data_IF_611316391442
#
_entry.id   IF_611316391442
#
_cell.length_a   1.000
_cell.length_b   1.000
_cell.length_c   1.000
_cell.angle_alpha   90.00
_cell.angle_beta   90.00
_cell.angle_gamma   90.00
#
_symmetry.space_group_name_H-M   'P 1'
#
loop_
_entity.id
_entity.type
_entity.pdbx_description
1 polymer ?
#
# COMPACT_ATOMS: atom_id res chain seq x y z
N UNK A 1 43.95 -28.97 -12.91
CA UNK A 1 42.98 -29.54 -13.07
C UNK A 1 41.88 -28.59 -13.47
N UNK A 2 41.35 -28.36 -14.54
CA UNK A 2 40.12 -27.87 -15.23
C UNK A 2 38.56 -28.46 -14.00
N UNK A 3 37.77 -28.20 -13.98
CA UNK A 3 36.66 -28.81 -13.58
C UNK A 3 35.79 -27.89 -14.45
N UNK A 4 34.94 -28.27 -15.65
CA UNK A 4 34.18 -27.58 -16.45
C UNK A 4 33.00 -27.51 -15.45
N UNK A 5 32.27 -26.18 -15.00
CA UNK A 5 31.11 -26.12 -13.91
C UNK A 5 29.79 -25.73 -15.64
N UNK A 6 29.24 -27.22 -15.65
CA UNK A 6 28.33 -26.86 -16.53
C UNK A 6 27.46 -26.29 -16.30
N UNK A 7 26.30 -25.77 -17.15
CA UNK A 7 25.53 -24.46 -17.13
C UNK A 7 24.62 -24.81 -16.16
N UNK A 8 24.30 -24.65 -14.67
CA UNK A 8 23.37 -24.37 -13.73
C UNK A 8 22.68 -23.07 -14.00
N UNK A 9 21.90 -23.66 -15.17
CA UNK A 9 20.63 -22.76 -15.11
C UNK A 9 20.05 -22.99 -13.79
N UNK A 10 19.63 -21.71 -13.01
CA UNK A 10 19.07 -21.86 -11.76
C UNK A 10 17.55 -21.56 -12.26
N UNK A 11 16.87 -22.70 -12.40
CA UNK A 11 15.85 -22.36 -12.57
C UNK A 11 15.29 -22.69 -10.74
N UNK A 12 14.96 -20.88 -9.99
CA UNK A 12 14.51 -21.33 -9.19
C UNK A 12 12.75 -21.40 -9.43
N UNK A 13 11.96 -22.91 -8.91
CA UNK A 13 10.97 -22.43 -9.14
C UNK A 13 10.52 -21.76 -8.35
N UNK A 14 10.19 -20.55 -8.84
CA UNK A 14 9.18 -19.32 -8.07
C UNK A 14 7.98 -19.96 -7.35
N UNK A 15 7.73 -21.15 -7.63
CA UNK A 15 6.40 -21.88 -7.44
C UNK A 15 6.30 -22.43 -6.14
N UNK A 16 7.61 -22.30 -4.95
CA UNK A 16 7.55 -23.30 -4.06
C UNK A 16 7.34 -22.08 -2.67
N UNK A 17 7.54 -20.93 -2.44
CA UNK A 17 7.55 -20.25 -1.18
C UNK A 17 6.91 -18.53 -1.42
N UNK A 18 6.02 -18.16 -2.22
CA UNK A 18 5.28 -17.20 -2.43
C UNK A 18 4.10 -17.40 -1.48
N UNK A 19 3.94 -17.40 -0.40
CA UNK A 19 2.99 -17.36 0.40
C UNK A 19 1.84 -16.00 -0.19
N UNK A 20 1.11 -16.10 -0.89
CA UNK A 20 0.48 -15.12 -1.77
C UNK A 20 -0.61 -15.05 -0.45
N UNK A 21 -1.09 -15.84 0.47
CA UNK A 21 -1.89 -15.42 1.74
C UNK A 21 -1.70 -14.24 2.73
N UNK A 22 -0.17 -14.70 2.96
CA UNK A 22 0.87 -14.05 3.57
C UNK A 22 1.25 -12.56 2.55
N UNK A 23 1.40 -12.49 1.52
CA UNK A 23 1.47 -11.48 0.90
C UNK A 23 0.39 -10.37 1.00
N UNK A 24 -0.69 -10.75 0.85
CA UNK A 24 -2.28 -10.57 0.74
C UNK A 24 -2.55 -9.76 2.48
N UNK A 25 -1.99 -10.43 3.32
CA UNK A 25 -2.29 -9.90 4.23
C UNK A 25 -1.09 -8.81 5.28
N UNK A 26 0.19 -8.90 4.13
CA UNK A 26 0.74 -7.78 4.76
C UNK A 26 0.57 -6.88 3.87
N UNK A 27 0.10 -6.35 2.93
CA UNK A 27 -0.69 -5.64 1.61
C UNK A 27 -1.88 -5.00 2.23
N UNK A 28 -2.65 -6.06 2.98
CA UNK A 28 -3.61 -5.38 3.64
C UNK A 28 -3.47 -4.94 5.18
N UNK A 29 -2.54 -5.03 5.87
CA UNK A 29 -2.51 -4.57 6.94
C UNK A 29 -1.60 -3.01 6.48
N UNK A 30 -1.04 -3.03 5.54
CA UNK A 30 -0.34 -1.76 4.90
C UNK A 30 -1.55 -0.64 4.90
N UNK A 31 -2.03 -1.58 3.61
CA UNK A 31 -3.59 -0.41 3.60
C UNK A 31 -4.38 0.01 4.63
N UNK A 32 -4.71 -0.97 5.30
CA UNK A 32 -5.57 -1.02 7.10
C UNK A 32 -4.72 0.67 7.45
N UNK A 33 -3.67 0.68 7.31
CA UNK A 33 -2.80 1.14 8.28
C UNK A 33 -2.74 2.95 7.73
N UNK A 34 -2.73 3.20 6.41
CA UNK A 34 -3.37 4.36 5.22
C UNK A 34 -4.49 4.76 5.30
N UNK A 35 -5.46 3.69 5.59
CA UNK A 35 -6.78 4.02 6.08
C UNK A 35 -6.99 4.62 7.16
N UNK A 36 -6.61 4.14 8.42
CA UNK A 36 -6.77 4.71 9.33
C UNK A 36 -6.26 6.03 9.26
N UNK A 37 -5.11 6.64 8.82
CA UNK A 37 -4.50 7.55 8.55
C UNK A 37 -5.51 9.02 7.73
N UNK A 38 -6.05 8.29 6.91
CA UNK A 38 -6.98 8.90 6.09
C UNK A 38 -8.08 9.29 7.10
N UNK A 39 -8.75 8.03 7.40
CA UNK A 39 -9.61 8.79 8.79
C UNK A 39 -9.48 9.73 9.84
N UNK A 40 -8.06 9.46 9.98
CA UNK A 40 -7.97 10.52 11.42
C UNK A 40 -8.14 12.12 10.53
N UNK A 41 -7.38 12.18 9.30
CA UNK A 41 -7.28 13.67 8.05
C UNK A 41 -8.20 14.01 8.01
N UNK A 42 -9.41 12.88 7.71
CA UNK A 42 -10.99 12.95 7.63
C UNK A 42 -11.64 13.60 8.68
N UNK A 43 -11.28 13.37 9.65
CA UNK A 43 -12.07 13.43 11.10
C UNK A 43 -11.62 14.48 12.00
N UNK A 44 -10.33 15.39 11.20
CA UNK A 44 -10.06 16.85 11.40
C UNK A 44 -10.31 17.33 10.22
N UNK A 45 -10.59 17.36 8.91
CA UNK A 45 -10.49 18.02 8.55
C UNK A 45 -12.33 18.75 8.20
N UNK A 46 -12.90 17.51 8.71
CA UNK A 46 -14.62 17.69 8.62
C UNK A 46 -14.87 18.69 9.84
N UNK A 47 -14.42 18.72 10.93
CA UNK A 47 -14.20 19.74 11.54
C UNK A 47 -14.50 21.18 12.13
N UNK A 48 -15.54 22.19 12.16
CA UNK A 48 -15.85 23.15 11.55
C UNK A 48 -14.67 24.03 12.19
N UNK A 49 -14.36 23.92 13.84
CA UNK A 49 -13.45 24.51 14.21
C UNK A 49 -12.47 24.40 13.60
N UNK A 50 -12.10 23.16 13.19
CA UNK A 50 -10.77 23.39 12.63
C UNK A 50 -10.47 24.16 10.93
N UNK A 51 -11.46 23.92 10.35
CA UNK A 51 -11.54 25.28 9.40
C UNK A 51 -11.96 26.13 9.45
N UNK A 52 -12.42 26.42 10.67
CA UNK A 52 -12.18 28.28 10.64
C UNK A 52 -11.24 28.94 11.78
N UNK A 53 -10.48 27.78 12.56
CA UNK A 53 -9.19 28.60 13.20
C UNK A 53 -8.20 27.87 12.13
N UNK A 54 -7.89 27.10 11.38
CA UNK A 54 -6.78 26.77 11.24
C UNK A 54 -6.32 27.94 10.00
N UNK A 55 -5.11 28.09 9.57
CA UNK A 55 -4.38 28.65 8.37
C UNK A 55 -4.69 28.27 7.55
N UNK A 56 -4.98 28.90 6.51
CA UNK A 56 -5.61 28.21 5.06
C UNK A 56 -4.48 27.34 4.28
N UNK A 57 -2.75 27.43 4.48
CA UNK A 57 -1.67 26.73 4.56
C UNK A 57 -1.96 25.69 5.11
N UNK A 58 -2.26 25.39 6.12
CA UNK A 58 -2.32 24.57 7.27
C UNK A 58 -3.44 23.18 6.52
N UNK A 59 -4.85 23.99 6.04
CA UNK A 59 -5.74 23.20 5.65
C UNK A 59 -5.16 22.45 4.54
N UNK A 60 -4.84 23.57 3.54
CA UNK A 60 -3.80 22.88 2.03
C UNK A 60 -3.23 21.56 2.05
N UNK A 61 -2.39 21.74 3.19
CA UNK A 61 -0.92 20.89 3.24
C UNK A 61 -2.01 19.73 3.94
N UNK A 62 -2.98 19.43 4.80
CA UNK A 62 -3.68 18.24 5.10
C UNK A 62 -4.54 17.57 4.44
N UNK A 63 -5.59 18.94 3.17
CA UNK A 63 -6.49 18.71 2.12
C UNK A 63 -5.27 17.39 0.89
N UNK A 64 -3.84 18.09 1.04
CA UNK A 64 -2.74 17.71 -0.05
C UNK A 64 -2.37 16.23 0.20
N UNK A 65 -1.86 15.75 1.55
CA UNK A 65 -1.75 15.20 2.11
C UNK A 65 -3.31 14.16 2.26
N UNK A 66 -4.34 14.00 2.49
CA UNK A 66 -5.18 13.29 2.17
C UNK A 66 -5.54 12.71 0.94
N UNK A 67 -5.35 13.90 -0.31
CA UNK A 67 -5.13 13.34 -1.38
C UNK A 67 -4.05 12.10 -1.77
N UNK A 68 -2.68 12.43 -1.46
CA UNK A 68 -1.49 11.27 -1.69
C UNK A 68 -1.89 10.42 -1.01
N UNK A 69 -2.44 10.54 0.48
CA UNK A 69 -2.81 9.13 0.81
C UNK A 69 -4.05 8.04 0.61
N UNK A 70 -5.10 8.71 -0.23
CA UNK A 70 -6.05 8.29 -0.98
C UNK A 70 -5.59 7.68 -2.13
N UNK A 71 -4.22 8.20 -3.20
CA UNK A 71 -3.59 7.57 -4.23
C UNK A 71 -2.91 6.38 -3.68
N UNK A 72 -2.57 6.40 -2.80
CA UNK A 72 -1.32 5.44 -2.22
C UNK A 72 -2.31 4.14 -1.76
N UNK A 73 -3.29 4.34 -0.82
CA UNK A 73 -4.20 3.42 -0.79
C UNK A 73 -4.96 3.12 -1.70
N UNK A 74 -5.28 3.82 -3.21
CA UNK A 74 -6.17 3.12 -4.01
C UNK A 74 -5.22 2.10 -4.92
N UNK A 75 -4.16 2.57 -5.07
CA UNK A 75 -2.68 1.20 -5.74
C UNK A 75 -2.91 0.36 -4.90
N UNK A 76 -2.73 0.49 -3.24
CA UNK A 76 -2.42 -0.76 -2.73
C UNK A 76 -4.03 -1.41 -2.68
N UNK A 77 -5.42 -0.81 -2.92
CA UNK A 77 -6.13 -1.74 -2.89
C UNK A 77 -5.94 -1.99 -4.53
N UNK A 78 -5.75 -1.85 -5.40
CA UNK A 78 -5.78 -2.68 -6.67
C UNK A 78 -4.95 -3.68 -6.72
N UNK A 79 -3.80 -3.48 -6.52
CA UNK A 79 -3.14 -4.85 -5.89
C UNK A 79 -3.52 -5.79 -5.39
N UNK A 80 -4.02 -5.42 -4.68
CA UNK A 80 -4.92 -6.64 -3.41
C UNK A 80 -6.10 -7.21 -4.25
N UNK A 81 -6.94 -6.50 -5.29
CA UNK A 81 -7.49 -6.89 -6.16
C UNK A 81 -6.98 -7.53 -7.20
N UNK A 82 -6.14 -7.37 -8.02
CA UNK A 82 -5.44 -8.29 -8.90
C UNK A 82 -4.88 -9.54 -8.41
N UNK A 83 -4.23 -9.51 -6.97
CA UNK A 83 -3.57 -10.59 -6.30
C UNK A 83 -5.05 -11.35 -6.10
N UNK A 84 -6.25 -11.37 -5.58
CA UNK A 84 -7.26 -11.75 -5.48
C UNK A 84 -7.89 -12.41 -6.57
N UNK A 85 -7.59 -12.02 -7.46
CA UNK A 85 -8.33 -11.82 -9.03
C UNK A 85 -7.54 -13.25 -9.68
N UNK A 86 -6.15 -13.69 -9.24
CA UNK A 86 -5.42 -14.02 -10.13
C UNK A 86 -5.35 -15.49 -9.48
N UNK A 87 -6.16 -15.57 -8.25
CA UNK A 87 -6.51 -17.24 -7.84
C UNK A 87 -7.37 -18.12 -8.03
N UNK A 88 -7.82 -17.31 -9.11
CA UNK A 88 -8.97 -17.92 -10.16
C UNK A 88 -8.64 -18.42 -11.73
#
# INVERSE_FOLDING_TARGET
ASSLIEDVEIFIPLAELIDMDKEKKRLKANWQKLEKEILALEKRLSKPHFLEKAPPEIIKKEKEKREVLLHKSGRLKKRLEEIGSDLR
#
